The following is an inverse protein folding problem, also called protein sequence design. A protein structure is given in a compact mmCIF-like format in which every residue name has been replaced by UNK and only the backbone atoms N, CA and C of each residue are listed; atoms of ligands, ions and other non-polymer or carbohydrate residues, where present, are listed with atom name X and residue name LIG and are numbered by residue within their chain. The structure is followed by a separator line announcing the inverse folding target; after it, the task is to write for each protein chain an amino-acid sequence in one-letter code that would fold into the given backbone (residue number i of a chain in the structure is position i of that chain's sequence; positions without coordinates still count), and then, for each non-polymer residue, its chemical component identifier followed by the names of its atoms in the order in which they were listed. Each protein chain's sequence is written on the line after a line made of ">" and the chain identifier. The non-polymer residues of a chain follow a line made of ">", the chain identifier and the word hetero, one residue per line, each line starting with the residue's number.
data_IF_595182431649
#
_entry.id   IF_595182431649
#
_cell.length_a   1.000
_cell.length_b   1.000
_cell.length_c   1.000
_cell.angle_alpha   90.00
_cell.angle_beta   90.00
_cell.angle_gamma   90.00
#
_symmetry.space_group_name_H-M   'P 1'
#
loop_
_entity.id
_entity.type
_entity.pdbx_description
1 polymer ?
#
# COMPACT_ATOMS: atom_id res chain seq x y z
N UNK A 1 -9.15 -6.26 12.69
CA UNK A 1 -9.74 -4.49 11.98
C UNK A 1 -9.99 -5.72 10.38
N UNK A 2 -10.80 -5.23 9.53
CA UNK A 2 -10.90 -5.56 8.16
C UNK A 2 -10.10 -4.71 7.40
N UNK A 3 -9.39 -5.46 6.63
CA UNK A 3 -8.39 -4.58 5.36
C UNK A 3 -8.78 -3.61 4.23
N UNK A 4 -10.31 -3.84 3.85
CA UNK A 4 -10.78 -2.57 3.68
C UNK A 4 -12.41 -2.43 3.91
N UNK A 5 -13.14 -1.96 3.60
CA UNK A 5 -14.79 -2.00 4.02
C UNK A 5 -15.12 -0.86 3.06
N UNK A 6 -16.26 -1.66 2.36
CA UNK A 6 -17.07 -1.04 0.81
C UNK A 6 -18.60 0.42 2.17
N UNK A 7 -18.56 1.12 1.81
CA UNK A 7 -19.82 1.65 1.95
C UNK A 7 -19.84 2.54 0.83
N UNK A 8 -21.32 2.22 0.57
CA UNK A 8 -21.82 2.57 -0.89
C UNK A 8 -20.90 2.27 -1.99
N UNK A 9 -20.40 3.17 -2.53
CA UNK A 9 -19.52 2.92 -3.90
C UNK A 9 -18.27 3.61 -3.65
N UNK A 10 -17.86 3.56 -2.12
CA UNK A 10 -16.62 4.34 -1.53
C UNK A 10 -15.71 3.07 -0.83
N UNK A 11 -14.64 2.54 -1.26
CA UNK A 11 -14.24 1.81 -0.15
C UNK A 11 -12.20 1.80 0.33
N UNK A 12 -12.69 1.96 1.81
CA UNK A 12 -11.53 2.48 2.66
C UNK A 12 -10.78 1.82 2.39
N UNK A 13 -9.66 1.11 2.69
CA UNK A 13 -8.32 0.25 2.79
C UNK A 13 -7.93 0.79 4.16
N UNK A 14 -7.58 0.00 5.03
CA UNK A 14 -6.46 -0.11 5.73
C UNK A 14 -4.93 0.41 5.37
N UNK A 15 -4.19 0.95 6.68
CA UNK A 15 -2.95 1.49 6.06
C UNK A 15 -2.72 -0.19 5.34
N UNK A 16 -1.24 -0.10 4.36
CA UNK A 16 -0.66 -1.06 3.92
C UNK A 16 0.84 -0.73 4.76
N UNK A 17 1.37 -2.03 5.35
CA UNK A 17 2.79 -1.89 5.23
C UNK A 17 3.79 -2.98 4.32
N UNK A 18 5.05 -2.79 4.34
CA UNK A 18 5.50 -3.59 3.68
C UNK A 18 5.94 -4.40 4.16
N UNK A 19 4.72 -5.29 4.99
CA UNK A 19 4.80 -6.77 5.12
C UNK A 19 4.70 -7.88 3.88
N UNK A 20 5.50 -8.66 3.66
CA UNK A 20 5.10 -9.75 2.97
C UNK A 20 3.70 -10.93 3.59
N UNK A 21 3.03 -11.09 2.89
CA UNK A 21 2.27 -12.03 3.15
C UNK A 21 2.15 -13.63 3.65
N UNK A 22 3.15 -14.08 3.12
CA UNK A 22 3.66 -15.38 3.28
C UNK A 22 4.50 -15.26 4.53
N UNK A 23 5.38 -14.82 5.03
CA UNK A 23 6.13 -14.25 6.20
C UNK A 23 5.79 -13.72 7.41
N UNK A 24 5.01 -12.70 7.42
CA UNK A 24 4.08 -12.23 8.25
C UNK A 24 5.46 -10.92 8.23
N UNK A 25 6.93 -10.70 7.82
CA UNK A 25 7.69 -9.87 7.97
C UNK A 25 7.98 -8.72 7.09
N UNK A 26 8.40 -7.93 7.31
CA UNK A 26 8.69 -6.86 6.90
C UNK A 26 9.58 -7.25 5.60
N UNK A 27 9.70 -6.33 4.49
CA UNK A 27 10.81 -7.66 3.31
C UNK A 27 12.45 -6.26 3.83
N UNK A 28 13.34 -7.12 3.34
CA UNK A 28 14.53 -6.68 3.67
C UNK A 28 14.69 -5.95 2.31
N UNK A 29 15.34 -4.74 2.04
CA UNK A 29 15.93 -3.55 1.17
C UNK A 29 15.43 -2.42 2.13
N UNK A 30 14.61 -2.21 2.95
CA UNK A 30 14.00 -0.60 3.57
C UNK A 30 13.14 -0.09 2.75
N UNK A 31 13.21 1.31 3.38
CA UNK A 31 12.08 1.69 2.66
C UNK A 31 11.21 1.85 1.21
N UNK A 32 12.54 1.72 0.00
CA UNK A 32 11.71 1.91 -1.02
C UNK A 32 11.52 0.22 -1.29
N UNK A 33 11.77 -0.94 -1.04
CA UNK A 33 11.04 -2.39 -0.96
C UNK A 33 10.15 -2.33 -0.08
N UNK A 34 10.13 -1.77 0.99
CA UNK A 34 9.04 -2.29 1.82
C UNK A 34 7.30 -1.45 1.51
N UNK A 35 8.18 0.16 0.59
CA UNK A 35 6.86 1.03 -0.50
C UNK A 35 6.46 -0.07 -1.32
N UNK A 36 6.77 -0.72 -1.89
CA UNK A 36 6.83 -1.53 -3.13
C UNK A 36 5.97 -2.56 -2.43
N UNK A 37 5.91 -3.09 -1.64
CA UNK A 37 5.53 -4.23 -1.12
C UNK A 37 3.77 -3.97 -0.01
N UNK A 38 4.15 -2.58 0.29
CA UNK A 38 3.01 -2.01 0.86
C UNK A 38 1.88 -2.01 -0.69
N UNK A 39 2.39 -1.41 -1.53
CA UNK A 39 1.56 -0.67 -2.99
C UNK A 39 0.45 -2.15 -3.17
N UNK A 40 1.74 -3.15 -3.51
CA UNK A 40 1.34 -4.43 -4.01
C UNK A 40 0.37 -4.89 -2.85
N UNK A 41 0.48 -4.94 -1.40
CA UNK A 41 -0.88 -5.50 -0.92
C UNK A 41 -1.88 -4.59 -0.97
N UNK A 42 -1.98 -3.51 -1.34
CA UNK A 42 -2.94 -2.36 -1.66
C UNK A 42 -3.52 -2.87 -3.10
N UNK A 43 -2.90 -3.44 -3.77
CA UNK A 43 -3.42 -4.15 -5.00
C UNK A 43 -4.16 -4.98 -4.98
N UNK A 44 -3.45 -6.14 -4.33
CA UNK A 44 -4.44 -7.28 -4.15
C UNK A 44 -5.55 -6.81 -2.98
N UNK A 45 -6.11 -5.96 -2.48
CA UNK A 45 -6.56 -5.88 -2.25
C UNK A 45 -8.19 -5.24 -3.14
N UNK A 46 -7.32 -3.79 -3.88
CA UNK A 46 -7.85 -3.34 -4.83
C UNK A 46 -8.58 -4.66 -5.93
N UNK A 47 -7.84 -5.53 -6.35
CA UNK A 47 -8.17 -6.42 -6.55
C UNK A 47 -9.44 -7.51 -6.63
N UNK A 48 -9.26 -7.81 -5.35
CA UNK A 48 -10.54 -8.54 -4.91
C UNK A 48 -11.74 -7.84 -4.51
N UNK A 49 -11.73 -6.59 -4.22
CA UNK A 49 -12.74 -5.99 -4.92
C UNK A 49 -13.29 -5.29 -5.84
N UNK A 50 -12.57 -6.07 -7.21
CA UNK A 50 -12.92 -5.84 -8.43
C UNK A 50 -12.25 -4.67 -9.17
N UNK A 51 -11.18 -4.03 -8.19
CA UNK A 51 -10.97 -2.58 -8.99
C UNK A 51 -9.26 -2.88 -9.18
N UNK A 52 -8.96 -1.48 -9.74
CA UNK A 52 -7.50 -1.58 -9.76
C UNK A 52 -6.69 -0.05 -9.11
N UNK A 53 -5.90 0.22 -9.27
CA UNK A 53 -5.13 1.38 -9.16
C UNK A 53 -5.94 3.08 -9.85
N UNK A 54 -5.92 2.41 -10.56
CA UNK A 54 -7.02 3.83 -11.68
C UNK A 54 -8.63 3.97 -10.90
N UNK A 55 -8.94 3.57 -9.97
CA UNK A 55 -10.26 3.55 -8.79
C UNK A 55 -9.81 4.51 -7.67
N UNK A 56 -8.22 4.39 -6.97
CA UNK A 56 -7.80 5.05 -6.43
C UNK A 56 -7.78 6.73 -6.30
N UNK A 57 -8.67 7.27 -5.45
CA UNK A 57 -8.90 8.84 -5.91
C UNK A 57 -8.10 9.42 -4.74
N UNK A 58 -7.83 8.91 -3.24
CA UNK A 58 -7.05 10.11 -2.44
C UNK A 58 -6.02 8.57 -1.72
N UNK A 59 -4.76 9.25 -1.39
CA UNK A 59 -3.61 8.39 -0.30
C UNK A 59 -3.17 8.91 0.25
N UNK A 60 -2.70 8.66 1.48
CA UNK A 60 -2.38 9.20 2.64
C UNK A 60 -0.84 8.49 2.71
N UNK A 61 0.16 8.68 2.33
CA UNK A 61 1.71 7.99 2.79
C UNK A 61 2.33 8.47 3.91
N UNK A 62 2.10 7.50 5.39
CA UNK A 62 2.84 7.63 6.09
C UNK A 62 4.34 7.11 6.15
N UNK A 63 5.59 7.80 6.56
CA UNK A 63 6.31 7.38 6.58
C UNK A 63 7.04 7.80 7.72
N UNK A 64 8.39 6.62 8.12
CA UNK A 64 9.07 6.78 9.25
C UNK A 64 10.59 7.95 9.45
N UNK A 65 10.85 8.29 8.10
CA UNK A 65 11.73 9.24 8.47
C UNK A 65 11.65 9.89 6.57
N UNK A 66 11.31 11.35 6.95
CA UNK A 66 11.02 12.12 5.58
C UNK A 66 12.45 11.87 4.75
N UNK A 67 13.42 11.53 5.20
CA UNK A 67 14.52 11.03 4.31
C UNK A 67 14.65 10.07 3.20
N UNK A 68 13.75 8.96 3.46
CA UNK A 68 13.08 8.19 2.19
C UNK A 68 12.28 9.09 1.25
N UNK A 69 11.81 9.99 1.66
CA UNK A 69 10.67 10.38 0.61
C UNK A 69 10.83 10.22 -1.00
N UNK A 70 12.42 10.11 -1.39
CA UNK A 70 12.42 10.38 -2.69
C UNK A 70 12.29 8.77 -3.14
N UNK A 71 12.75 7.71 -2.57
CA UNK A 71 13.13 7.03 -2.88
C UNK A 71 11.11 6.04 -3.01
N UNK A 72 10.97 6.17 -1.89
CA UNK A 72 9.28 5.92 -1.83
C UNK A 72 8.61 6.47 -2.65
N UNK A 73 8.96 7.86 -3.13
CA UNK A 73 8.10 8.42 -3.99
C UNK A 73 8.01 7.98 -5.71
N UNK A 74 9.37 7.33 -5.58
CA UNK A 74 10.14 6.82 -6.89
C UNK A 74 9.13 5.54 -7.27
N UNK A 75 9.08 4.87 -6.22
CA UNK A 75 8.12 3.08 -6.41
C UNK A 75 6.75 3.99 -6.04
N UNK A 76 6.26 4.81 -5.45
CA UNK A 76 4.94 5.21 -5.89
C UNK A 76 4.10 5.96 -7.38
N UNK A 77 5.15 6.47 -8.23
CA UNK A 77 5.05 6.90 -9.19
C UNK A 77 4.97 5.62 -10.36
N UNK A 78 5.40 4.68 -9.98
CA UNK A 78 5.12 3.44 -11.13
C UNK A 78 3.83 2.84 -11.44
#
# INVERSE_FOLDING_TARGET
>A
FSQAVLVDRTMYIAGQIGIEPSSGQLVSGGAKEEAKQALKNMGEILKAAGCDYCNVVKTTVLMADMKDFNDINDIYRQ
#
